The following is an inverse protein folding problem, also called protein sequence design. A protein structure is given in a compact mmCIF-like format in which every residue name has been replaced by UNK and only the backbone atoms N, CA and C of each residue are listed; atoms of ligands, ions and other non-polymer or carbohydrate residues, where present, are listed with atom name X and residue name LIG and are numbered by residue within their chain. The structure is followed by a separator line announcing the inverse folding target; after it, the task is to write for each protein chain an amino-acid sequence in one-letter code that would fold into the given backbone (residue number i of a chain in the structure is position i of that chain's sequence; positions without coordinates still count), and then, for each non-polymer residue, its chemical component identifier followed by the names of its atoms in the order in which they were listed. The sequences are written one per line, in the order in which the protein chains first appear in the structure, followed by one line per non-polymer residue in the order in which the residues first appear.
data_IF_133514259081
#
_entry.id   IF_133514259081
#
_cell.length_a   1.000
_cell.length_b   1.000
_cell.length_c   1.000
_cell.angle_alpha   90.00
_cell.angle_beta   90.00
_cell.angle_gamma   90.00
#
_symmetry.space_group_name_H-M   'P 1'
#
loop_
_entity.id
_entity.type
_entity.pdbx_description
1 polymer ?
#
# COMPACT_ATOMS: atom_id res chain seq x y z
N UNK A 1 5.05 -53.91 10.03
CA UNK A 1 4.19 -54.87 9.65
C UNK A 1 3.23 -54.13 11.26
N UNK A 2 1.71 -54.29 10.41
CA UNK A 2 0.89 -54.47 11.86
C UNK A 2 -0.26 -53.79 10.66
N UNK A 3 -1.58 -54.59 10.92
CA UNK A 3 -2.56 -54.78 9.91
C UNK A 3 -3.42 -54.14 10.72
N UNK A 4 -4.35 -53.39 9.34
CA UNK A 4 -5.86 -53.00 9.45
C UNK A 4 -7.28 -53.74 10.39
N UNK A 5 -8.04 -52.64 10.75
CA UNK A 5 -9.53 -52.50 9.36
C UNK A 5 -9.57 -51.42 9.41
N UNK A 6 -10.60 -50.68 8.19
CA UNK A 6 -11.65 -50.82 7.94
C UNK A 6 -13.09 -51.37 8.20
N UNK A 7 -13.53 -50.05 7.85
CA UNK A 7 -14.79 -50.17 7.64
C UNK A 7 -15.77 -49.04 7.39
N UNK A 8 -16.93 -49.78 6.34
CA UNK A 8 -17.87 -49.24 5.17
C UNK A 8 -19.46 -49.47 5.55
N UNK A 9 -20.11 -48.30 5.78
CA UNK A 9 -21.46 -48.28 5.87
C UNK A 9 -21.62 -47.12 5.18
N UNK A 10 -22.65 -46.80 3.96
CA UNK A 10 -23.68 -47.24 3.29
C UNK A 10 -24.68 -46.48 3.46
N UNK A 11 -25.04 -45.39 2.47
CA UNK A 11 -26.60 -44.98 1.58
C UNK A 11 -27.60 -44.65 2.99
N UNK A 12 -28.20 -43.39 2.02
CA UNK A 12 -29.67 -43.48 1.97
C UNK A 12 -29.96 -42.50 1.15
N UNK A 13 -30.78 -42.96 0.11
CA UNK A 13 -31.89 -42.65 -0.84
C UNK A 13 -32.92 -42.74 -0.64
N UNK A 14 -34.01 -41.75 -0.86
CA UNK A 14 -35.26 -41.99 -1.04
C UNK A 14 -36.01 -40.50 -0.30
N UNK A 15 -37.47 -39.88 -0.73
CA UNK A 15 -38.23 -39.73 -2.35
C UNK A 15 -39.44 -39.31 -2.25
N UNK A 16 -40.01 -38.67 -2.91
CA UNK A 16 -41.47 -37.48 -3.14
C UNK A 16 -42.39 -37.10 -1.91
N UNK A 17 -43.04 -36.01 -2.27
CA UNK A 17 -43.56 -35.56 -3.42
C UNK A 17 -44.79 -34.02 -3.27
N UNK A 18 -45.85 -33.40 -3.79
CA UNK A 18 -46.45 -32.56 -4.08
C UNK A 18 -46.61 -31.63 -3.70
N UNK A 19 -46.59 -30.62 -5.05
CA UNK A 19 -47.95 -30.83 -6.14
C UNK A 19 -49.36 -29.96 -5.45
N UNK A 20 -50.01 -28.68 -6.06
CA UNK A 20 -51.50 -28.47 -5.95
C UNK A 20 -51.11 -27.01 -5.14
N UNK A 21 -51.59 -25.98 -5.64
CA UNK A 21 -52.59 -25.67 -6.79
C UNK A 21 -53.40 -23.91 -7.10
N UNK A 22 -53.93 -23.96 -8.43
CA UNK A 22 -53.99 -22.54 -9.05
C UNK A 22 -55.16 -22.26 -7.80
N UNK A 23 -55.62 -20.66 -8.28
CA UNK A 23 -56.34 -20.37 -7.97
C UNK A 23 -56.61 -18.53 -8.83
N UNK A 24 -57.53 -18.69 -9.84
CA UNK A 24 -57.28 -17.69 -10.58
C UNK A 24 -59.10 -16.99 -10.48
N UNK A 25 -58.82 -15.75 -10.94
CA UNK A 25 -60.21 -14.85 -11.19
C UNK A 25 -60.24 -13.44 -10.76
N UNK A 26 -60.49 -12.31 -11.24
CA UNK A 26 -61.25 -12.23 -12.42
C UNK A 26 -60.82 -10.63 -12.59
N UNK A 27 -60.92 -10.00 -14.05
CA UNK A 27 -61.09 -9.09 -14.27
C UNK A 27 -61.89 -8.30 -15.10
N UNK A 28 -62.67 -7.27 -15.35
CA UNK A 28 -63.23 -6.82 -16.16
C UNK A 28 -62.59 -5.53 -17.12
N UNK A 29 -62.22 -5.80 -18.34
CA UNK A 29 -62.56 -5.25 -19.36
C UNK A 29 -62.72 -3.77 -20.08
N UNK A 30 -61.41 -3.28 -20.88
CA UNK A 30 -61.53 -2.02 -21.41
C UNK A 30 -62.53 -1.28 -22.32
N UNK A 31 -62.47 0.23 -22.87
CA UNK A 31 -61.70 0.62 -24.23
C UNK A 31 -61.18 1.47 -23.62
N UNK A 32 -60.19 1.87 -24.86
CA UNK A 32 -58.61 2.69 -25.32
C UNK A 32 -59.41 4.22 -25.59
N UNK A 33 -58.15 4.83 -25.80
CA UNK A 33 -57.62 5.58 -27.30
C UNK A 33 -56.88 7.27 -26.75
N UNK A 34 -56.08 7.45 -26.92
CA UNK A 34 -55.14 8.75 -27.43
C UNK A 34 -54.31 9.54 -26.50
N UNK A 35 -53.03 9.64 -26.70
CA UNK A 35 -51.37 10.50 -25.85
C UNK A 35 -52.32 11.96 -25.49
N UNK A 36 -52.11 12.83 -24.77
CA UNK A 36 -52.24 14.19 -24.46
C UNK A 36 -50.60 14.67 -23.77
N UNK A 37 -49.87 15.03 -24.37
CA UNK A 37 -48.98 15.80 -24.36
C UNK A 37 -49.75 16.68 -23.41
N UNK A 38 -48.89 16.44 -21.82
CA UNK A 38 -48.46 17.61 -20.69
C UNK A 38 -47.49 17.73 -20.06
N UNK A 39 -46.58 18.52 -20.43
CA UNK A 39 -45.59 19.11 -19.44
C UNK A 39 -45.97 19.46 -17.85
N UNK A 40 -45.06 18.39 -16.87
CA UNK A 40 -45.14 19.35 -15.64
C UNK A 40 -43.77 19.78 -15.47
N UNK A 41 -43.54 21.23 -15.67
CA UNK A 41 -42.65 21.93 -15.07
C UNK A 41 -42.54 21.46 -13.15
N UNK A 42 -41.65 20.71 -12.96
CA UNK A 42 -41.02 20.99 -11.25
C UNK A 42 -39.70 20.84 -11.58
N UNK A 43 -39.22 22.12 -10.70
CA UNK A 43 -37.95 22.78 -10.13
C UNK A 43 -36.76 21.36 -10.12
N UNK A 44 -35.59 21.47 -10.67
CA UNK A 44 -34.61 20.30 -10.18
C UNK A 44 -33.98 20.54 -9.05
N UNK A 45 -34.74 19.28 -8.20
CA UNK A 45 -34.31 18.85 -6.63
C UNK A 45 -32.91 18.85 -7.34
N UNK A 46 -32.00 19.56 -6.40
CA UNK A 46 -30.20 19.43 -5.99
C UNK A 46 -30.46 17.98 -5.31
N UNK A 47 -29.80 17.39 -6.04
CA UNK A 47 -29.18 16.10 -5.98
C UNK A 47 -27.74 16.34 -5.27
N UNK A 48 -27.33 16.33 -4.33
CA UNK A 48 -25.77 16.75 -4.15
C UNK A 48 -25.10 16.10 -4.69
N UNK A 49 -25.07 15.97 -6.20
CA UNK A 49 -23.55 15.06 -6.69
C UNK A 49 -22.56 15.95 -6.29
N UNK A 50 -22.25 15.17 -5.38
CA UNK A 50 -20.71 14.71 -5.00
C UNK A 50 -20.20 13.62 -5.83
N UNK A 51 -19.50 14.52 -7.36
CA UNK A 51 -18.94 14.35 -8.49
C UNK A 51 -17.33 14.48 -7.36
N UNK A 52 -16.87 13.21 -7.05
CA UNK A 52 -15.76 13.19 -7.14
C UNK A 52 -14.32 13.74 -7.43
N UNK A 53 -14.27 15.08 -8.30
CA UNK A 53 -13.73 15.30 -9.36
C UNK A 53 -11.94 15.32 -8.55
N UNK A 54 -11.20 14.63 -8.19
CA UNK A 54 -10.19 14.85 -7.92
C UNK A 54 -9.32 13.30 -8.91
N UNK A 55 -8.20 13.42 -8.75
CA UNK A 55 -7.58 11.79 -8.97
C UNK A 55 -7.95 10.53 -7.77
N UNK A 56 -8.11 9.39 -8.30
CA UNK A 56 -7.99 8.72 -6.07
C UNK A 56 -7.05 8.89 -5.84
N UNK A 57 -7.25 9.35 -4.39
CA UNK A 57 -6.38 9.07 -3.22
C UNK A 57 -6.25 7.65 -2.57
N UNK A 58 -4.98 7.82 -2.53
CA UNK A 58 -4.96 6.88 -1.30
C UNK A 58 -4.88 6.90 0.01
N UNK A 59 -6.46 7.24 0.52
CA UNK A 59 -6.58 7.87 2.01
C UNK A 59 -6.76 7.41 2.48
N UNK A 60 -6.77 5.76 2.57
CA UNK A 60 -7.18 4.91 3.34
C UNK A 60 -6.52 4.70 5.24
N UNK A 61 -5.13 5.05 5.21
CA UNK A 61 -4.38 5.29 6.08
C UNK A 61 -4.46 6.78 6.43
N UNK A 62 -4.99 7.71 5.74
CA UNK A 62 -5.13 9.07 6.19
C UNK A 62 -6.67 8.76 6.89
N UNK A 63 -7.34 8.02 6.72
CA UNK A 63 -8.57 7.90 6.97
C UNK A 63 -8.57 7.68 8.43
N UNK A 64 -7.76 6.88 8.37
CA UNK A 64 -7.71 5.72 9.79
C UNK A 64 -6.84 6.84 10.71
N UNK A 65 -6.03 7.65 10.62
CA UNK A 65 -5.14 8.36 11.14
C UNK A 65 -6.13 9.28 11.65
N UNK A 66 -7.09 10.29 10.69
CA UNK A 66 -8.50 10.83 10.90
C UNK A 66 -8.51 10.44 12.08
N UNK A 67 -9.20 8.79 12.05
CA UNK A 67 -10.57 8.53 12.87
C UNK A 67 -9.55 7.78 14.40
N UNK A 68 -8.00 8.23 14.54
CA UNK A 68 -8.01 7.20 15.52
C UNK A 68 -8.00 8.84 16.83
N UNK A 69 -8.06 8.31 17.77
CA UNK A 69 -8.09 9.07 19.15
C UNK A 69 -6.73 10.12 19.11
N UNK A 70 -6.68 10.93 19.13
CA UNK A 70 -5.73 12.16 18.75
C UNK A 70 -5.02 12.10 20.66
N UNK A 71 -6.17 12.51 21.39
CA UNK A 71 -5.88 12.53 22.79
C UNK A 71 -5.32 11.31 23.38
N UNK A 72 -5.75 10.33 23.05
CA UNK A 72 -5.09 8.96 23.36
C UNK A 72 -3.56 8.60 22.96
N UNK A 73 -3.13 9.42 21.34
CA UNK A 73 -2.13 9.07 20.92
C UNK A 73 -0.90 10.31 22.03
N UNK A 74 -1.63 11.22 21.81
CA UNK A 74 -1.02 12.38 23.01
C UNK A 74 -0.36 12.18 24.39
N UNK A 75 -1.31 11.00 25.07
CA UNK A 75 -0.87 10.65 26.07
C UNK A 75 -0.55 9.44 26.54
N UNK A 76 -0.58 8.65 25.67
CA UNK A 76 0.17 7.49 25.27
C UNK A 76 1.78 7.52 25.41
N UNK A 77 2.24 8.39 24.02
CA UNK A 77 3.34 8.64 24.00
C UNK A 77 3.68 10.04 24.65
N UNK A 78 3.45 10.56 25.76
CA UNK A 78 3.71 11.68 25.86
C UNK A 78 4.39 12.83 25.17
N UNK A 79 3.59 13.34 24.49
CA UNK A 79 4.25 14.51 23.50
C UNK A 79 3.19 14.97 24.02
N UNK A 80 3.74 16.81 23.46
CA UNK A 80 3.08 18.08 23.85
C UNK A 80 2.20 18.15 22.67
N UNK A 81 1.96 17.49 21.38
CA UNK A 81 1.20 18.32 20.57
C UNK A 81 0.55 16.68 19.61
N UNK A 82 -0.40 16.60 19.18
CA UNK A 82 -0.59 15.30 17.59
C UNK A 82 -1.29 16.21 16.87
N UNK A 83 -0.61 16.47 15.61
CA UNK A 83 -0.99 17.09 14.07
C UNK A 83 -1.39 16.15 12.97
N UNK A 84 -2.05 15.70 12.21
CA UNK A 84 -2.22 14.82 11.28
C UNK A 84 -1.29 16.19 10.22
N UNK A 85 -0.43 15.19 9.97
CA UNK A 85 0.74 15.50 8.38
C UNK A 85 -0.03 14.64 7.74
N UNK A 86 -0.66 15.00 6.52
CA UNK A 86 -0.65 14.27 5.42
C UNK A 86 0.44 14.19 4.68
N UNK A 87 0.89 13.42 4.02
CA UNK A 87 2.12 12.68 3.37
C UNK A 87 1.62 12.70 2.24
N UNK A 88 2.31 13.35 1.15
CA UNK A 88 1.76 13.08 -0.27
C UNK A 88 2.20 11.53 -0.83
N UNK A 89 1.18 11.01 -1.24
CA UNK A 89 1.63 9.34 -1.93
C UNK A 89 3.23 9.97 -2.80
N UNK A 90 3.59 8.66 -2.49
CA UNK A 90 4.15 7.46 -2.05
C UNK A 90 4.23 6.96 -0.95
N UNK A 91 3.17 6.12 -0.41
CA UNK A 91 3.02 4.89 0.83
C UNK A 91 4.62 4.54 1.00
N UNK A 92 5.26 4.04 1.74
CA UNK A 92 5.95 3.40 2.31
C UNK A 92 6.47 2.36 1.80
N UNK A 93 7.04 2.18 0.55
CA UNK A 93 7.13 1.30 -0.55
C UNK A 93 8.20 0.08 0.09
N UNK A 94 7.60 -0.85 0.43
CA UNK A 94 8.20 -2.20 1.49
C UNK A 94 7.38 -3.25 1.15
N UNK A 95 8.00 -4.49 1.76
CA UNK A 95 6.98 -5.57 1.61
C UNK A 95 6.73 -5.91 3.36
N UNK A 96 5.56 -6.17 3.06
CA UNK A 96 4.09 -5.56 2.48
C UNK A 96 4.39 -3.72 2.35
N UNK A 97 3.80 -3.54 1.31
CA UNK A 97 3.58 -2.17 0.90
C UNK A 97 1.84 -1.70 1.50
N UNK A 98 2.33 -0.69 2.47
CA UNK A 98 1.55 -0.10 2.83
C UNK A 98 0.86 1.39 2.70
N UNK A 99 -0.46 1.48 2.61
CA UNK A 99 -0.72 3.23 2.75
C UNK A 99 -0.40 3.84 3.81
N UNK A 100 0.13 4.94 4.38
CA UNK A 100 0.68 5.34 5.17
C UNK A 100 0.22 7.16 4.92
N UNK A 101 -0.17 7.29 6.55
CA UNK A 101 -0.12 8.59 7.20
C UNK A 101 0.46 8.44 8.03
N UNK A 102 0.66 10.17 8.78
CA UNK A 102 1.36 10.54 9.71
C UNK A 102 0.61 11.31 10.77
N UNK A 103 0.85 11.28 11.76
CA UNK A 103 0.83 11.87 13.11
C UNK A 103 2.07 12.79 13.49
N UNK A 104 2.55 14.35 13.50
CA UNK A 104 3.54 15.06 13.71
C UNK A 104 2.82 14.89 15.53
N UNK A 105 4.17 14.41 16.37
CA UNK A 105 4.25 14.54 17.85
C UNK A 105 4.41 15.84 18.44
N UNK A 106 4.66 16.94 17.63
CA UNK A 106 5.55 18.06 18.05
C UNK A 106 4.91 19.15 17.30
N UNK A 107 5.66 20.32 17.15
CA UNK A 107 5.56 21.85 17.11
C UNK A 107 6.34 21.74 15.53
N UNK A 108 7.12 21.21 15.51
CA UNK A 108 8.29 21.23 14.23
C UNK A 108 7.91 20.46 13.61
N UNK A 109 7.54 21.09 12.09
CA UNK A 109 7.27 20.25 11.09
C UNK A 109 8.73 18.88 10.31
N UNK A 110 9.78 18.81 10.81
CA UNK A 110 10.90 18.09 11.12
C UNK A 110 10.64 17.26 12.37
N UNK A 111 10.00 17.93 13.03
CA UNK A 111 9.63 16.62 14.47
C UNK A 111 9.69 14.99 14.48
N UNK A 112 9.43 14.22 15.23
CA UNK A 112 8.95 12.88 15.70
C UNK A 112 7.43 13.04 15.25
N UNK A 113 7.74 11.48 14.57
CA UNK A 113 6.08 11.67 13.70
C UNK A 113 5.87 10.00 14.39
N UNK A 114 4.25 9.86 14.50
CA UNK A 114 3.68 8.03 14.44
C UNK A 114 3.10 8.29 13.00
N UNK A 115 3.32 6.90 12.19
CA UNK A 115 3.10 6.49 11.01
C UNK A 115 2.32 5.60 11.14
N UNK A 116 1.16 5.02 10.43
CA UNK A 116 0.06 4.75 10.80
C UNK A 116 0.02 4.04 8.95
N UNK A 117 0.30 3.11 8.83
CA UNK A 117 -0.19 1.81 7.70
C UNK A 117 -0.93 0.74 7.89
N UNK A 118 -1.45 0.91 6.24
CA UNK A 118 -2.60 -0.34 5.88
C UNK A 118 -1.95 -0.66 4.98
N UNK A 119 -2.10 -2.07 4.47
CA UNK A 119 -1.15 -2.81 3.29
C UNK A 119 -2.54 -2.81 2.82
N UNK A 120 -1.39 -2.38 1.36
CA UNK A 120 -2.16 -2.28 -0.19
C UNK A 120 -2.51 -3.94 -0.93
N UNK A 121 -2.00 -4.77 -0.73
CA UNK A 121 -2.09 -5.64 -0.71
C UNK A 121 -3.39 -6.43 0.15
N UNK A 122 -3.94 -7.64 -0.26
CA UNK A 122 -4.82 -8.23 0.72
C UNK A 122 -3.46 -9.06 1.69
N UNK A 123 -3.55 -9.42 2.88
CA UNK A 123 -2.76 -10.13 3.38
C UNK A 123 -3.33 -11.16 4.08
N UNK A 124 -2.51 -12.18 4.58
CA UNK A 124 -3.16 -13.23 5.45
C UNK A 124 -2.43 -13.64 6.50
N UNK A 125 -2.75 -14.62 7.45
CA UNK A 125 -1.44 -14.90 9.00
C UNK A 125 -0.30 -15.16 7.81
N UNK A 126 -0.25 -15.93 6.88
CA UNK A 126 1.00 -16.43 6.22
C UNK A 126 1.69 -15.13 6.03
N UNK A 127 1.25 -14.13 5.41
CA UNK A 127 1.99 -12.62 5.29
C UNK A 127 2.12 -12.03 6.61
N UNK A 128 1.76 -12.24 7.57
CA UNK A 128 2.03 -11.68 8.97
C UNK A 128 3.40 -12.10 9.76
N UNK A 129 3.23 -13.72 9.29
CA UNK A 129 3.98 -14.72 9.42
C UNK A 129 5.42 -14.41 9.19
N UNK A 130 6.02 -13.72 7.15
CA UNK A 130 6.51 -13.58 6.69
C UNK A 130 7.12 -12.36 6.59
N UNK A 131 6.27 -11.15 7.16
CA UNK A 131 6.34 -9.86 7.37
C UNK A 131 7.77 -10.34 8.94
N UNK A 132 6.54 -11.25 10.12
CA UNK A 132 7.80 -11.22 10.86
C UNK A 132 8.83 -12.12 10.77
N UNK A 133 9.71 -12.88 10.08
CA UNK A 133 10.27 -13.78 9.78
C UNK A 133 11.20 -12.47 9.22
N UNK A 134 10.78 -11.69 8.13
CA UNK A 134 11.69 -10.81 7.68
C UNK A 134 12.18 -9.58 8.66
N UNK A 135 11.24 -9.22 9.42
CA UNK A 135 12.05 -8.21 10.32
C UNK A 135 13.41 -9.44 11.11
N UNK A 136 12.77 -10.27 11.93
CA UNK A 136 13.50 -11.29 12.57
C UNK A 136 15.20 -11.40 12.14
N UNK A 137 15.69 -11.71 10.64
CA UNK A 137 16.44 -11.07 9.97
C UNK A 137 17.12 -10.03 9.65
N UNK A 138 16.43 -8.98 10.41
CA UNK A 138 17.34 -7.71 10.54
C UNK A 138 18.48 -7.67 11.74
N UNK A 139 18.62 -8.56 12.32
CA UNK A 139 19.31 -8.82 13.78
C UNK A 139 18.47 -7.53 14.25
N UNK A 140 17.42 -6.72 14.76
CA UNK A 140 17.34 -5.35 15.25
C UNK A 140 16.47 -5.58 16.77
N UNK A 141 15.85 -5.26 17.65
CA UNK A 141 15.27 -5.40 18.65
C UNK A 141 14.37 -6.70 18.17
N UNK A 142 14.35 -7.79 19.74
CA UNK A 142 13.51 -8.97 19.25
C UNK A 142 12.18 -8.30 19.16
N UNK A 143 11.00 -8.77 18.39
CA UNK A 143 9.50 -8.44 18.45
C UNK A 143 9.30 -9.55 19.09
N UNK A 144 8.07 -9.09 19.66
CA UNK A 144 7.28 -9.85 20.95
C UNK A 144 5.62 -9.85 20.42
N UNK A 145 5.45 -11.34 20.51
CA UNK A 145 3.99 -11.24 20.34
C UNK A 145 3.16 -10.19 20.57
N UNK A 146 2.13 -10.05 20.25
CA UNK A 146 1.12 -9.00 20.77
C UNK A 146 -0.32 -9.63 20.27
N UNK A 147 -1.26 -9.52 21.08
CA UNK A 147 -3.00 -9.86 20.98
C UNK A 147 -3.64 -8.87 20.35
N UNK A 148 -3.58 -8.44 19.29
CA UNK A 148 -4.19 -7.29 18.04
C UNK A 148 -5.20 -8.43 17.32
N UNK A 149 -5.99 -8.08 16.94
CA UNK A 149 -7.02 -8.50 15.62
C UNK A 149 -6.52 -10.07 15.46
N UNK A 150 -6.13 -10.22 14.46
CA UNK A 150 -6.00 -11.67 14.22
C UNK A 150 -4.75 -12.31 14.39
N UNK A 151 -3.60 -11.51 15.16
CA UNK A 151 -2.40 -11.83 15.65
C UNK A 151 -1.73 -10.27 15.22
N UNK A 152 -0.65 -10.68 15.77
CA UNK A 152 0.17 -9.69 15.64
C UNK A 152 2.01 -9.43 16.77
N UNK A 153 2.63 -8.81 15.99
CA UNK A 153 3.83 -8.69 16.62
C UNK A 153 4.40 -7.21 17.10
N UNK A 154 5.29 -6.98 18.11
CA UNK A 154 6.03 -5.01 17.93
C UNK A 154 7.11 -5.12 19.11
N UNK A 155 7.48 -4.01 18.60
CA UNK A 155 8.84 -3.65 19.36
C UNK A 155 8.61 -2.61 20.25
N UNK A 156 9.68 -2.14 20.75
CA UNK A 156 9.83 -0.63 21.55
C UNK A 156 9.81 0.74 19.90
N UNK A 157 9.39 0.64 19.04
CA UNK A 157 9.61 1.29 17.42
C UNK A 157 8.21 1.25 17.24
N UNK A 158 7.15 0.24 16.97
CA UNK A 158 6.39 -0.68 16.11
C UNK A 158 5.48 -1.38 17.01
N UNK A 159 4.45 -1.51 15.91
CA UNK A 159 3.31 -2.85 16.36
C UNK A 159 2.55 -3.35 14.91
N UNK A 160 2.57 -4.27 14.60
CA UNK A 160 2.29 -5.03 13.30
C UNK A 160 1.24 -6.23 13.40
N UNK A 161 0.27 -6.04 12.82
CA UNK A 161 -0.82 -7.17 13.04
C UNK A 161 -1.75 -7.07 12.18
N UNK A 162 -2.89 -8.13 11.99
CA UNK A 162 -3.61 -8.70 10.62
C UNK A 162 -5.17 -8.47 11.09
N UNK A 163 -5.74 -7.37 10.28
CA UNK A 163 -7.10 -7.32 10.77
C UNK A 163 -7.62 -6.76 9.38
N UNK A 164 -8.98 -7.86 8.92
CA UNK A 164 -9.97 -8.22 8.10
C UNK A 164 -9.27 -8.32 7.15
N UNK A 165 -8.00 -9.15 7.07
CA UNK A 165 -7.21 -9.49 5.41
C UNK A 165 -6.30 -8.50 4.87
N UNK A 166 -6.18 -7.11 6.40
CA UNK A 166 -5.17 -6.33 5.86
C UNK A 166 -4.11 -6.26 6.80
N UNK A 167 -2.76 -6.07 6.65
CA UNK A 167 -1.72 -5.68 7.76
C UNK A 167 -1.84 -4.19 7.95
N UNK A 168 -1.93 -4.17 9.61
CA UNK A 168 -1.82 -2.65 9.91
C UNK A 168 -0.53 -2.73 10.55
N UNK A 169 0.06 -1.64 10.83
CA UNK A 169 1.80 -1.28 11.01
C UNK A 169 1.44 0.37 11.59
N UNK A 170 1.26 0.20 12.64
CA UNK A 170 1.80 1.58 13.97
C UNK A 170 3.19 1.42 14.41
N UNK A 171 3.38 2.95 13.38
CA UNK A 171 5.11 3.08 14.06
C UNK A 171 5.88 4.60 14.18
N UNK A 172 6.70 4.58 15.51
CA UNK A 172 7.22 5.84 15.41
C UNK A 172 8.50 6.19 16.46
N UNK A 173 8.21 6.73 17.36
CA UNK A 173 9.27 6.91 18.30
C UNK A 173 9.58 5.94 19.71
N UNK A 174 10.76 5.74 19.92
CA UNK A 174 10.98 4.94 20.90
C UNK A 174 10.18 4.75 22.28
N UNK A 175 9.27 3.92 22.31
CA UNK A 175 8.13 3.63 23.37
C UNK A 175 8.01 1.97 23.90
N UNK A 176 7.24 1.60 24.90
CA UNK A 176 7.06 0.74 24.97
C UNK A 176 6.46 -0.40 24.43
N UNK A 177 6.20 -1.34 24.51
CA UNK A 177 5.53 -2.34 23.12
C UNK A 177 4.21 -1.98 23.52
N UNK A 178 3.71 -1.77 25.35
CA UNK A 178 2.57 -1.90 25.64
C UNK A 178 2.00 -0.54 24.78
N UNK A 179 2.83 0.26 24.63
CA UNK A 179 2.15 2.05 24.64
C UNK A 179 1.86 1.58 22.93
N UNK A 180 2.81 0.97 22.20
CA UNK A 180 2.34 0.98 21.16
C UNK A 180 1.31 -0.53 20.58
N UNK A 181 0.85 -0.94 21.66
CA UNK A 181 -0.56 -2.02 21.73
C UNK A 181 -2.03 -1.61 22.24
N UNK A 182 -1.74 -0.39 22.91
CA UNK A 182 -2.73 0.63 23.48
C UNK A 182 -2.92 1.40 21.24
N UNK A 183 -2.04 1.97 21.31
CA UNK A 183 -2.22 2.79 20.06
C UNK A 183 -3.35 1.85 18.69
N UNK A 184 -2.27 0.24 19.07
CA UNK A 184 -3.02 -0.68 18.12
C UNK A 184 -4.73 -1.02 18.18
N UNK A 185 -4.87 -1.15 19.60
CA UNK A 185 -6.43 -1.61 20.04
C UNK A 185 -7.48 -0.55 19.35
N UNK A 186 -6.50 1.26 19.43
CA UNK A 186 -7.42 2.17 18.83
C UNK A 186 -7.50 2.18 17.56
N UNK A 187 -6.56 1.96 16.99
CA UNK A 187 -6.59 1.48 15.40
C UNK A 187 -7.43 0.43 15.04
N UNK A 188 -7.48 -0.52 15.98
CA UNK A 188 -8.94 -1.83 15.62
C UNK A 188 -10.30 -1.43 15.64
N UNK A 189 -10.49 -0.48 17.06
CA UNK A 189 -11.67 0.31 16.85
C UNK A 189 -12.23 1.23 15.73
N UNK A 190 -11.15 1.92 15.32
CA UNK A 190 -11.47 2.83 14.12
C UNK A 190 -11.02 1.94 12.54
N UNK A 191 -10.85 0.92 12.63
CA UNK A 191 -10.66 0.57 11.04
C UNK A 191 -12.14 0.02 10.47
N UNK A 192 -12.86 -0.58 11.52
CA UNK A 192 -14.00 -0.64 10.68
C UNK A 192 -14.85 0.32 9.54
N UNK A 193 -15.28 0.07 8.58
CA UNK A 193 -15.68 1.04 7.28
C UNK A 193 -14.99 1.89 6.78
N UNK A 194 -13.40 1.79 6.88
CA UNK A 194 -12.43 1.96 6.27
C UNK A 194 -13.00 2.07 4.58
N UNK A 195 -12.40 3.00 3.29
CA UNK A 195 -12.92 2.51 1.62
C UNK A 195 -11.90 1.46 1.59
N UNK A 196 -11.98 0.99 0.74
CA UNK A 196 -10.92 0.46 -0.08
C UNK A 196 -9.84 0.96 -0.89
N UNK A 197 -8.17 0.58 -0.42
CA UNK A 197 -7.62 1.48 -1.33
C UNK A 197 -7.41 1.50 -3.09
N UNK A 198 -7.43 2.20 -3.48
CA UNK A 198 -7.60 2.05 -5.04
C UNK A 198 -6.55 1.02 -5.55
N UNK A 199 -6.72 0.33 -6.13
CA UNK A 199 -5.73 -0.49 -6.34
C UNK A 199 -4.87 0.18 -7.95
N UNK A 200 -5.28 1.82 -8.51
CA UNK A 200 -4.54 2.14 -9.17
C UNK A 200 -4.45 3.72 -8.72
N UNK A 201 -3.23 3.98 -8.60
CA UNK A 201 -2.61 5.22 -9.12
C UNK A 201 -1.75 5.43 -10.10
N UNK A 202 -2.24 5.58 -11.35
CA UNK A 202 -0.84 5.82 -12.54
C UNK A 202 -1.24 6.94 -13.13
N UNK A 203 0.12 7.76 -13.49
CA UNK A 203 0.66 8.46 -14.27
C UNK A 203 1.03 7.76 -15.73
N UNK A 204 0.82 9.09 -16.60
CA UNK A 204 1.15 8.33 -17.89
C UNK A 204 2.72 8.38 -18.23
N UNK A 205 4.08 9.54 -17.51
CA UNK A 205 4.86 9.05 -17.64
C UNK A 205 5.22 8.11 -16.93
N UNK A 206 5.07 7.39 -16.16
CA UNK A 206 5.39 5.86 -15.11
C UNK A 206 5.31 5.21 -16.27
N UNK A 207 3.86 5.26 -17.47
CA UNK A 207 3.77 3.83 -17.99
C UNK A 207 5.09 3.70 -19.23
N UNK A 208 6.11 4.15 -19.08
CA UNK A 208 7.11 4.09 -20.27
C UNK A 208 7.54 2.58 -19.12
N UNK A 209 7.69 3.26 -17.98
CA UNK A 209 8.84 2.23 -17.19
C UNK A 209 7.65 0.65 -16.87
N UNK A 210 6.80 0.44 -17.33
CA UNK A 210 6.08 -0.76 -16.50
C UNK A 210 6.69 -1.78 -17.53
N UNK A 211 6.49 -1.89 -18.91
CA UNK A 211 6.71 -2.97 -19.15
C UNK A 211 8.45 -3.84 -18.92
N UNK A 212 8.83 -3.05 -18.16
CA UNK A 212 10.39 -3.02 -17.92
C UNK A 212 9.90 -3.52 -16.42
N UNK A 213 9.67 -2.75 -15.40
CA UNK A 213 9.38 -2.96 -14.43
C UNK A 213 8.42 -4.59 -14.04
N UNK A 214 7.70 -4.60 -14.98
CA UNK A 214 7.70 -6.08 -14.85
C UNK A 214 7.87 -7.49 -14.94
N UNK A 215 9.40 -7.13 -15.70
CA UNK A 215 10.73 -7.97 -15.69
C UNK A 215 11.24 -8.10 -14.38
N UNK A 216 11.67 -6.75 -14.11
CA UNK A 216 12.30 -6.71 -12.79
C UNK A 216 11.53 -7.45 -11.28
N UNK A 217 10.19 -7.40 -11.79
CA UNK A 217 9.58 -7.86 -10.48
C UNK A 217 8.67 -9.19 -10.92
N UNK A 218 9.70 -9.88 -11.83
CA UNK A 218 9.15 -11.12 -12.34
C UNK A 218 7.48 -11.48 -12.82
N UNK A 219 6.83 -10.34 -12.65
CA UNK A 219 5.30 -10.53 -12.89
C UNK A 219 4.98 -9.36 -12.99
N UNK A 220 3.42 -8.98 -13.72
CA UNK A 220 2.92 -7.67 -13.95
C UNK A 220 2.51 -7.11 -12.84
N UNK A 221 3.05 -5.83 -12.47
CA UNK A 221 2.33 -5.12 -11.31
C UNK A 221 0.85 -5.13 -10.87
N UNK A 222 0.11 -5.95 -9.83
CA UNK A 222 -0.99 -5.93 -9.43
C UNK A 222 -1.63 -4.26 -8.54
N UNK A 223 -0.44 -3.49 -8.84
CA UNK A 223 -0.71 -2.17 -7.89
C UNK A 223 0.23 -0.99 -8.51
N UNK A 224 -0.70 -0.08 -8.60
CA UNK A 224 0.51 1.53 -9.02
C UNK A 224 0.27 2.17 -8.40
N UNK A 225 1.34 2.97 -7.67
CA UNK A 225 1.30 3.74 -6.53
C UNK A 225 2.01 4.98 -7.33
N UNK A 226 1.80 5.84 -8.13
CA UNK A 226 2.59 6.97 -8.90
C UNK A 226 1.81 7.93 -8.07
N UNK A 227 2.93 9.28 -8.68
CA UNK A 227 3.08 10.42 -7.31
C UNK A 227 3.52 11.33 -8.05
N UNK A 228 3.74 12.28 -7.03
CA UNK A 228 4.88 13.39 -7.06
C UNK A 228 4.64 13.92 -5.65
N UNK A 229 6.03 14.08 -5.23
CA UNK A 229 6.80 15.08 -4.10
C UNK A 229 6.49 16.54 -4.35
N UNK A 230 6.52 16.84 -3.12
CA UNK A 230 5.98 18.38 -3.25
C UNK A 230 7.09 19.62 -4.35
N UNK A 231 8.55 19.21 -4.33
CA UNK A 231 9.01 19.30 -5.27
C UNK A 231 8.73 19.03 -6.98
N UNK A 232 7.68 18.71 -7.36
CA UNK A 232 6.97 18.25 -8.34
C UNK A 232 7.81 16.87 -9.16
N UNK A 233 8.42 16.36 -8.46
CA UNK A 233 9.85 15.42 -9.01
C UNK A 233 8.81 13.74 -9.00
N UNK A 234 8.63 13.33 -10.14
CA UNK A 234 7.86 12.20 -10.00
C UNK A 234 8.81 10.76 -9.33
N UNK A 235 7.78 10.12 -8.83
CA UNK A 235 7.58 8.90 -7.98
C UNK A 235 6.78 7.91 -8.70
N UNK A 236 7.52 6.91 -9.46
CA UNK A 236 7.01 5.66 -9.94
C UNK A 236 6.48 4.70 -9.25
N UNK A 237 5.62 3.75 -8.92
CA UNK A 237 5.36 2.39 -8.22
C UNK A 237 4.77 1.43 -8.64
N UNK A 238 5.65 0.03 -8.67
CA UNK A 238 5.26 -0.88 -9.11
C UNK A 238 5.13 -1.96 -7.79
N UNK A 239 4.31 -2.52 -8.06
CA UNK A 239 3.88 -3.64 -6.49
C UNK A 239 2.70 -5.01 -7.19
N UNK A 240 3.83 -6.11 -6.70
CA UNK A 240 3.24 -7.58 -6.72
C UNK A 240 2.94 -8.36 -5.69
N UNK A 241 2.41 -9.26 -5.28
CA UNK A 241 2.52 -9.84 -4.27
C UNK A 241 3.51 -10.31 -3.04
N UNK A 242 5.03 -10.16 -4.06
CA UNK A 242 5.92 -10.47 -3.47
C UNK A 242 6.85 -9.75 -4.01
N UNK A 243 6.86 -8.46 -4.29
CA UNK A 243 7.93 -7.82 -4.62
C UNK A 243 7.51 -5.98 -5.44
N UNK A 244 8.24 -5.09 -5.02
CA UNK A 244 7.83 -3.95 -5.18
C UNK A 244 9.17 -3.43 -5.63
N UNK A 245 8.78 -2.34 -6.49
CA UNK A 245 9.98 -1.76 -7.74
C UNK A 245 9.56 -0.36 -7.60
N UNK A 246 10.07 1.15 -7.27
CA UNK A 246 9.78 2.19 -6.89
C UNK A 246 10.74 3.14 -7.70
N UNK A 247 10.87 4.48 -7.77
CA UNK A 247 11.80 5.41 -8.18
C UNK A 247 11.59 6.23 -6.80
N UNK A 248 12.17 6.69 -6.78
CA UNK A 248 12.63 7.92 -5.49
C UNK A 248 13.60 8.89 -6.28
N UNK A 249 12.87 10.30 -5.48
CA UNK A 249 14.15 11.12 -6.10
C UNK A 249 14.04 12.12 -4.45
N UNK A 250 15.83 12.22 -4.55
CA UNK A 250 16.15 13.19 -3.48
C UNK A 250 17.01 14.21 -3.92
N UNK A 251 16.61 15.32 -3.60
CA UNK A 251 17.22 16.81 -3.51
C UNK A 251 18.40 16.82 -2.60
N UNK A 252 19.53 17.04 -2.69
CA UNK A 252 20.79 17.31 -1.71
C UNK A 252 21.61 18.39 -2.22
N UNK A 253 22.36 18.85 -1.02
CA UNK A 253 23.25 19.97 -1.44
C UNK A 253 24.73 19.31 -2.09
N UNK A 254 25.22 18.62 -2.44
CA UNK A 254 25.73 18.02 -3.41
C UNK A 254 25.57 16.56 -3.46
N UNK A 255 25.38 16.53 -4.90
CA UNK A 255 25.10 15.00 -5.36
C UNK A 255 25.94 14.01 -5.90
N UNK A 256 27.18 15.08 -6.19
CA UNK A 256 28.75 14.02 -6.60
C UNK A 256 29.16 13.20 -5.42
N UNK A 257 29.00 14.12 -4.23
CA UNK A 257 29.66 13.18 -2.83
C UNK A 257 28.54 11.68 -2.59
N UNK A 258 27.32 12.00 -2.68
CA UNK A 258 25.99 11.23 -2.66
C UNK A 258 26.50 10.00 -3.80
N UNK A 259 26.58 10.11 -5.34
CA UNK A 259 26.84 9.15 -6.24
C UNK A 259 28.72 8.68 -5.63
N UNK A 260 29.58 9.35 -5.42
CA UNK A 260 30.68 9.02 -5.20
C UNK A 260 30.92 7.35 -5.27
N UNK A 261 30.37 7.12 -3.82
CA UNK A 261 30.58 5.62 -3.46
C UNK A 261 30.13 4.51 -4.13
N UNK A 262 28.95 4.96 -5.09
CA UNK A 262 28.33 3.50 -6.15
C UNK A 262 29.81 3.43 -7.43
N UNK A 263 30.78 4.76 -7.74
CA UNK A 263 31.57 4.68 -8.65
C UNK A 263 32.49 3.65 -7.91
N UNK A 264 33.16 3.64 -6.86
CA UNK A 264 33.96 2.96 -6.49
C UNK A 264 33.83 1.56 -5.71
N UNK A 265 32.41 0.99 -6.04
CA UNK A 265 31.76 -0.17 -5.51
C UNK A 265 32.38 -1.52 -6.28
N UNK A 266 32.75 -2.86 -5.40
CA UNK A 266 33.48 -3.42 -6.78
C UNK A 266 31.84 -4.77 -7.20
N UNK A 267 30.51 -4.25 -6.63
CA UNK A 267 29.27 -4.71 -7.32
C UNK A 267 28.33 -3.73 -8.42
N UNK A 268 29.40 -2.52 -8.44
CA UNK A 268 28.59 -1.02 -9.23
C UNK A 268 28.64 -1.17 -10.55
N UNK A 269 27.98 -1.56 -11.42
CA UNK A 269 27.74 -1.63 -12.63
C UNK A 269 27.32 -0.10 -12.97
N UNK A 270 27.90 0.38 -14.41
CA UNK A 270 28.41 1.59 -14.44
C UNK A 270 26.58 1.65 -15.74
N UNK A 271 25.45 2.54 -16.25
CA UNK A 271 25.00 2.71 -16.54
C UNK A 271 25.05 3.44 -17.81
N UNK A 272 25.19 3.19 -19.40
CA UNK A 272 25.55 4.08 -20.09
C UNK A 272 24.48 5.23 -20.37
N UNK A 273 24.08 5.93 -19.56
CA UNK A 273 23.31 7.29 -19.16
C UNK A 273 24.05 8.55 -19.77
N UNK A 274 23.53 9.64 -19.96
CA UNK A 274 23.96 10.85 -20.40
C UNK A 274 24.31 11.68 -19.14
N UNK A 275 23.23 10.97 -18.28
CA UNK A 275 23.64 11.79 -16.96
C UNK A 275 24.99 10.28 -15.79
N UNK A 276 25.26 10.48 -14.89
CA UNK A 276 26.60 9.88 -13.95
C UNK A 276 24.80 8.44 -13.51
N UNK A 277 25.71 7.43 -13.82
CA UNK A 277 24.23 6.22 -12.92
C UNK A 277 25.41 4.59 -12.86
N UNK A 278 24.47 4.28 -12.35
CA UNK A 278 24.82 2.84 -11.27
C UNK A 278 23.71 1.65 -11.40
N UNK A 279 24.07 0.53 -11.46
CA UNK A 279 23.32 -0.62 -9.97
C UNK A 279 23.97 -1.24 -9.60
N UNK A 280 23.64 -1.19 -8.35
CA UNK A 280 24.39 -2.61 -7.47
C UNK A 280 24.15 -3.37 -7.87
N UNK A 281 24.90 -4.39 -8.20
CA UNK A 281 24.64 -5.78 -8.38
C UNK A 281 24.46 -6.56 -7.63
N UNK A 282 24.72 -6.61 -6.22
CA UNK A 282 24.72 -7.22 -5.26
C UNK A 282 22.77 -7.14 -4.63
N UNK A 283 22.49 -5.45 -4.47
CA UNK A 283 21.12 -5.35 -4.37
C UNK A 283 20.19 -5.43 -5.15
N UNK A 284 20.56 -5.10 -6.32
CA UNK A 284 20.07 -4.74 -7.44
C UNK A 284 19.21 -2.76 -7.36
N UNK A 285 19.72 -2.23 -6.49
CA UNK A 285 19.80 -1.25 -6.87
C UNK A 285 19.70 0.03 -7.39
N UNK A 286 19.55 0.78 -8.10
CA UNK A 286 19.95 1.60 -9.19
C UNK A 286 20.01 3.19 -8.29
N UNK A 287 21.27 3.59 -8.98
CA UNK A 287 21.31 5.39 -8.68
C UNK A 287 21.89 6.05 -9.75
N UNK A 288 20.97 7.12 -10.41
CA UNK A 288 21.38 8.21 -10.92
C UNK A 288 21.63 9.36 -10.32
N UNK A 289 23.04 10.30 -10.69
CA UNK A 289 23.42 11.44 -10.67
C UNK A 289 22.73 12.37 -11.55
N UNK A 290 21.78 13.12 -11.22
CA UNK A 290 20.97 14.15 -11.95
C UNK A 290 21.59 15.70 -11.65
N UNK A 291 22.47 16.23 -12.67
CA UNK A 291 23.15 17.35 -11.84
C UNK A 291 24.14 17.76 -11.07
N UNK A 292 23.93 18.69 -10.06
CA UNK A 292 24.50 18.73 -8.76
C UNK A 292 23.68 18.37 -7.70
N UNK A 293 22.53 18.62 -7.85
CA UNK A 293 21.61 18.56 -6.50
C UNK A 293 20.65 17.31 -6.00
N UNK A 294 20.39 16.42 -7.35
CA UNK A 294 19.43 15.53 -7.52
C UNK A 294 20.26 14.28 -7.94
N UNK A 295 19.40 13.28 -6.92
CA UNK A 295 19.66 11.27 -6.84
C UNK A 295 18.66 10.94 -7.16
N UNK A 296 18.22 10.22 -7.97
CA UNK A 296 17.33 9.41 -8.07
C UNK A 296 17.88 7.97 -7.73
N UNK A 297 17.09 7.38 -7.12
CA UNK A 297 16.99 5.99 -6.91
C UNK A 297 16.06 5.26 -7.16
N UNK A 298 16.25 4.01 -7.76
CA UNK A 298 15.65 2.75 -8.92
C UNK A 298 15.90 1.58 -7.35
N UNK A 299 14.52 1.71 -6.74
CA UNK A 299 15.00 0.27 -5.77
C UNK A 299 13.84 -0.84 -5.91
N UNK A 300 14.63 -2.20 -5.89
CA UNK A 300 14.05 -3.15 -5.77
C UNK A 300 13.54 -3.71 -4.49
N UNK A 301 12.73 -4.60 -4.22
CA UNK A 301 12.22 -4.86 -2.77
C UNK A 301 11.50 -6.30 -3.48
N UNK A 302 11.85 -7.61 -2.56
CA UNK A 302 13.29 -7.83 -1.96
C UNK A 302 14.80 -7.32 -2.41
N UNK A 303 15.70 -6.97 -1.65
CA UNK A 303 16.88 -6.56 -2.53
C UNK A 303 17.75 -7.61 -2.97
N UNK A 304 18.42 -7.95 -4.04
CA UNK A 304 19.31 -8.79 -4.62
C UNK A 304 18.08 -9.90 -5.31
N UNK A 305 16.94 -9.99 -5.36
CA UNK A 305 16.20 -10.49 -6.24
C UNK A 305 16.13 -10.43 -7.82
N UNK A 306 15.85 -9.33 -8.64
CA UNK A 306 16.12 -8.38 -9.62
C UNK A 306 17.35 -8.97 -10.43
N UNK A 307 16.96 -9.39 -11.54
CA UNK A 307 18.20 -9.36 -12.52
C UNK A 307 19.10 -8.48 -13.34
N UNK A 308 20.10 -8.33 -12.91
CA UNK A 308 21.23 -7.20 -13.33
C UNK A 308 20.46 -6.40 -14.71
N UNK A 309 20.71 -7.34 -15.63
CA UNK A 309 19.95 -6.53 -17.14
C UNK A 309 18.67 -6.10 -17.28
N UNK A 310 18.11 -6.94 -16.32
CA UNK A 310 16.77 -6.62 -16.39
C UNK A 310 16.83 -4.69 -15.41
N UNK A 311 17.59 -5.06 -14.51
CA UNK A 311 17.08 -3.28 -13.78
C UNK A 311 18.11 -2.68 -14.59
N UNK A 312 19.20 -2.72 -15.24
CA UNK A 312 19.75 -1.46 -16.24
C UNK A 312 18.97 -1.36 -17.32
N UNK A 313 18.00 -2.60 -17.87
CA UNK A 313 16.74 -2.13 -18.84
C UNK A 313 16.02 -0.98 -18.58
N UNK A 314 15.54 -1.49 -17.27
CA UNK A 314 14.51 -0.44 -16.33
C UNK A 314 15.02 0.89 -16.31
N UNK A 315 16.15 0.99 -15.35
CA UNK A 315 16.90 1.77 -15.54
C UNK A 315 17.48 3.51 -16.76
N UNK A 316 17.38 2.95 -17.60
CA UNK A 316 17.42 3.01 -19.04
C UNK A 316 16.28 3.34 -19.69
N UNK A 317 14.80 2.93 -19.28
CA UNK A 317 13.70 3.12 -19.49
C UNK A 317 13.23 4.12 -18.98
N UNK A 318 13.58 4.23 -17.58
CA UNK A 318 12.93 5.61 -16.47
C UNK A 318 13.71 6.64 -16.85
N UNK A 319 14.96 6.67 -17.22
CA UNK A 319 15.95 7.76 -16.82
C UNK A 319 15.53 8.74 -17.03
N UNK A 320 14.83 9.78 -18.86
CA UNK A 320 14.47 10.53 -19.52
C UNK A 320 12.77 11.26 -18.35
N UNK A 321 12.55 10.51 -17.37
CA UNK A 321 11.45 10.99 -16.67
C UNK A 321 12.29 12.16 -15.98
N UNK A 322 13.91 12.00 -15.21
CA UNK A 322 14.70 12.59 -14.79
C UNK A 322 15.73 13.31 -14.81
N UNK A 323 16.28 12.81 -16.30
CA UNK A 323 17.22 13.74 -16.69
C UNK A 323 16.77 14.50 -18.00
N UNK A 324 17.25 15.87 -17.93
CA UNK A 324 16.92 16.15 -19.37
C UNK A 324 18.49 16.46 -20.05
#
# INVERSE_FOLDING_TARGET
MRIRPVAFVVAGVLVLAGCGGSGAEDAPNVPPLVPVSTTPTETPSETPSQTPSGPPTSKVADTLCVRMDQTLVQKTLAVPVVQIQPKGVPAEFGLPTYDVCQLGLSTSPSGPVLRVGISVLPATPATLAAARKAYDATKAEPAKPVTLGQGGFGTSRFVVFLLDGKLLKISGPPATVAKYVVLGQDALQQAPGLPEASPLITREECERGSSRADKVLSAPAMIRRDSETDAGDLVCGWITATGVLYTSVRRVADAEKVIAPARKAATSESVPLGDEGYVDTASGRGIIRVGTDKIIDLVPLPPGKADKDDLIAFTLAISPLYTR
#
